data_IF_543055229257
#
_entry.id   IF_543055229257
#
_cell.length_a   1.000
_cell.length_b   1.000
_cell.length_c   1.000
_cell.angle_alpha   90.00
_cell.angle_beta   90.00
_cell.angle_gamma   90.00
#
_symmetry.space_group_name_H-M   'P 1'
#
loop_
_entity.id
_entity.type
_entity.pdbx_description
1 polymer ?
#
# COMPACT_ATOMS: atom_id res chain seq x y z
N UNK A 1 -30.70 2.33 40.15
CA UNK A 1 -29.59 1.38 39.45
C UNK A 1 -28.95 2.30 38.63
N UNK A 2 -28.08 3.14 39.13
CA UNK A 2 -27.07 4.26 38.32
C UNK A 2 -25.68 3.11 37.92
N UNK A 3 -25.34 3.19 36.67
CA UNK A 3 -24.59 2.48 36.19
C UNK A 3 -23.30 3.39 36.38
N UNK A 4 -22.06 2.97 36.69
CA UNK A 4 -21.10 3.65 37.18
C UNK A 4 -20.51 4.16 35.92
N UNK A 5 -20.72 5.96 35.69
CA UNK A 5 -20.47 6.81 35.25
C UNK A 5 -19.00 6.84 35.29
N UNK A 6 -18.25 6.05 34.73
CA UNK A 6 -16.64 5.97 35.20
C UNK A 6 -15.94 7.10 33.62
N UNK A 7 -15.62 8.37 33.82
CA UNK A 7 -14.86 8.92 33.47
C UNK A 7 -13.52 8.03 33.40
N UNK A 8 -13.26 7.71 32.66
CA UNK A 8 -12.03 6.99 31.67
C UNK A 8 -11.22 8.12 31.38
N UNK A 9 -10.13 8.84 32.05
CA UNK A 9 -8.94 9.15 32.60
C UNK A 9 -8.17 9.04 31.95
N UNK A 10 -7.83 9.09 30.55
CA UNK A 10 -6.47 8.20 30.25
C UNK A 10 -5.66 9.56 30.85
N UNK A 11 -4.36 9.17 30.91
CA UNK A 11 -3.15 9.32 31.79
C UNK A 11 -2.30 10.38 30.41
N UNK A 12 -2.51 11.87 31.32
CA UNK A 12 -1.70 12.52 30.18
C UNK A 12 -0.13 11.91 29.63
N UNK A 13 0.04 11.77 28.44
CA UNK A 13 1.74 12.10 28.14
C UNK A 13 2.58 11.11 27.36
N UNK A 14 1.98 9.87 27.97
CA UNK A 14 2.80 8.81 26.85
C UNK A 14 2.45 8.75 25.82
N UNK A 15 2.55 8.76 24.78
CA UNK A 15 2.46 8.25 23.35
C UNK A 15 2.54 7.26 22.87
N UNK A 16 1.28 6.52 23.34
CA UNK A 16 1.12 4.77 23.04
C UNK A 16 0.76 4.62 21.99
N UNK A 17 2.14 3.97 21.43
CA UNK A 17 2.07 3.82 20.04
C UNK A 17 1.59 2.34 19.40
N UNK A 18 1.13 1.60 21.12
CA UNK A 18 0.84 0.00 21.03
C UNK A 18 -0.55 0.05 20.64
N UNK A 19 -1.58 1.06 20.78
CA UNK A 19 -2.76 0.63 20.23
C UNK A 19 -3.06 1.19 19.21
N UNK A 20 -2.22 1.99 18.86
CA UNK A 20 -2.51 2.19 17.44
C UNK A 20 -1.65 1.17 16.16
N UNK A 21 -0.33 0.47 16.81
CA UNK A 21 -0.29 -0.77 16.04
C UNK A 21 -1.15 -2.08 16.83
N UNK A 22 -1.51 -2.02 17.37
CA UNK A 22 -2.58 -3.32 18.17
C UNK A 22 -3.55 -3.16 16.92
N UNK A 23 -4.15 -1.76 16.56
CA UNK A 23 -5.39 -1.87 15.64
C UNK A 23 -4.93 -2.14 14.13
N UNK A 24 -3.58 -1.14 14.04
CA UNK A 24 -3.55 -1.68 12.66
C UNK A 24 -2.82 -2.61 12.20
N UNK A 25 -2.74 -3.51 13.06
CA UNK A 25 -1.64 -5.19 13.35
C UNK A 25 -2.87 -6.02 13.10
N UNK A 26 -3.95 -5.59 14.01
CA UNK A 26 -5.22 -6.94 14.53
C UNK A 26 -6.60 -6.90 13.41
N UNK A 27 -6.84 -5.62 12.92
CA UNK A 27 -8.50 -5.73 12.22
C UNK A 27 -7.87 -6.11 10.77
N UNK A 28 -9.15 -6.25 10.68
CA UNK A 28 -9.32 -6.64 8.89
C UNK A 28 -9.14 -5.28 8.34
N UNK A 29 -8.92 -5.73 6.85
CA UNK A 29 -8.91 -4.54 5.61
C UNK A 29 -10.42 -3.79 5.90
N UNK A 30 -11.65 -4.13 5.64
CA UNK A 30 -13.19 -3.59 5.65
C UNK A 30 -12.91 -2.51 7.15
N UNK A 31 -12.69 -3.05 8.54
CA UNK A 31 -12.83 -2.81 9.71
C UNK A 31 -11.47 -1.14 9.73
N UNK A 32 -10.37 -1.30 9.26
CA UNK A 32 -9.65 -0.97 8.80
C UNK A 32 -10.13 0.62 8.10
N UNK A 33 -10.49 0.43 6.93
CA UNK A 33 -10.92 1.33 5.96
C UNK A 33 -12.17 1.96 6.61
N UNK A 34 -13.12 1.80 7.96
CA UNK A 34 -14.22 2.18 8.87
C UNK A 34 -13.42 3.15 9.58
N UNK A 35 -12.54 2.38 10.34
CA UNK A 35 -11.55 3.51 11.24
C UNK A 35 -11.16 4.47 10.48
N UNK A 36 -10.48 4.42 9.42
CA UNK A 36 -9.59 5.40 9.25
C UNK A 36 -10.57 6.78 8.37
N UNK A 37 -11.54 6.20 7.92
CA UNK A 37 -12.96 6.87 8.01
C UNK A 37 -13.70 7.90 8.88
N UNK A 38 -13.76 7.30 10.01
CA UNK A 38 -13.95 7.91 11.39
C UNK A 38 -12.90 8.97 12.18
N UNK A 39 -11.99 7.93 11.87
CA UNK A 39 -10.70 9.27 12.36
C UNK A 39 -10.76 10.40 11.52
N UNK A 40 -10.47 10.79 10.32
CA UNK A 40 -10.51 11.32 9.69
C UNK A 40 -11.77 12.43 9.66
N UNK A 41 -12.99 12.15 9.90
CA UNK A 41 -13.98 12.90 10.50
C UNK A 41 -14.24 13.51 12.11
N UNK A 42 -13.48 12.69 12.90
CA UNK A 42 -12.83 13.41 14.12
C UNK A 42 -11.74 14.36 14.64
N UNK A 43 -10.85 13.75 13.62
CA UNK A 43 -9.68 14.66 13.82
C UNK A 43 -9.30 15.48 12.86
N UNK A 44 -10.29 15.93 11.83
CA UNK A 44 -9.92 16.74 10.08
C UNK A 44 -8.45 16.45 9.94
N UNK A 45 -8.21 15.51 10.03
CA UNK A 45 -6.97 14.88 9.22
C UNK A 45 -6.79 13.16 8.39
N UNK A 46 -6.03 12.81 7.87
CA UNK A 46 -5.58 11.65 7.01
C UNK A 46 -5.09 10.89 8.02
N UNK A 47 -5.51 9.26 8.25
CA UNK A 47 -4.30 9.15 9.13
C UNK A 47 -3.13 8.79 8.53
N UNK A 48 -2.65 9.14 7.05
CA UNK A 48 -1.49 9.01 6.38
C UNK A 48 -0.90 10.25 7.19
N UNK A 49 -1.79 11.36 6.79
CA UNK A 49 -0.91 13.06 7.60
C UNK A 49 -0.39 12.61 8.95
N UNK A 50 -1.46 11.90 9.89
CA UNK A 50 -1.26 11.71 10.76
C UNK A 50 -0.13 11.00 11.32
N UNK A 51 0.31 9.85 10.61
CA UNK A 51 1.02 9.10 10.92
C UNK A 51 2.38 9.92 10.57
N UNK A 52 2.49 10.41 9.30
CA UNK A 52 3.60 11.47 8.86
C UNK A 52 3.79 12.49 9.80
N UNK A 53 3.10 13.13 10.64
CA UNK A 53 3.39 13.81 11.65
C UNK A 53 3.77 12.74 13.31
N UNK A 54 3.19 11.97 13.32
CA UNK A 54 3.78 11.82 14.83
C UNK A 54 4.45 10.73 14.96
N UNK A 55 4.99 10.09 13.87
CA UNK A 55 6.16 8.94 13.67
C UNK A 55 7.16 9.16 12.99
N UNK A 56 8.45 8.53 12.96
CA UNK A 56 9.49 8.86 12.06
C UNK A 56 10.26 7.34 11.65
N UNK A 57 11.25 7.34 10.71
CA UNK A 57 11.80 6.13 10.51
C UNK A 57 11.14 5.30 10.31
N UNK A 58 11.44 3.86 10.35
CA UNK A 58 11.35 2.61 10.08
C UNK A 58 9.33 2.13 10.84
N UNK A 59 8.91 3.02 11.56
CA UNK A 59 8.12 2.89 12.15
C UNK A 59 7.00 3.47 11.76
N UNK A 60 7.35 5.23 11.11
CA UNK A 60 6.24 5.86 10.04
C UNK A 60 6.25 4.68 8.66
N UNK A 61 7.57 4.26 8.10
CA UNK A 61 7.28 3.51 6.85
C UNK A 61 5.94 2.14 6.97
N UNK A 62 6.45 2.16 8.10
CA UNK A 62 5.48 0.67 8.17
C UNK A 62 4.02 0.89 8.27
N UNK A 63 3.24 2.07 9.44
CA UNK A 63 2.26 2.31 9.85
C UNK A 63 1.68 3.00 8.16
N UNK A 64 2.43 3.32 7.31
CA UNK A 64 1.91 3.96 6.17
C UNK A 64 2.09 2.90 5.25
N UNK A 65 2.51 1.84 5.40
CA UNK A 65 2.64 0.77 3.97
C UNK A 65 1.36 -0.17 4.93
N UNK A 66 0.91 -0.17 6.08
CA UNK A 66 -0.45 -0.87 6.65
C UNK A 66 -1.54 -0.11 6.21
N UNK A 67 -1.36 1.28 6.45
CA UNK A 67 -2.31 1.65 6.00
C UNK A 67 -2.90 2.29 4.61
N UNK A 68 -1.90 2.60 3.77
CA UNK A 68 -2.40 2.45 2.33
C UNK A 68 -2.24 1.18 1.69
N UNK A 69 -2.26 0.26 2.09
CA UNK A 69 -2.28 -1.50 1.68
C UNK A 69 -3.67 -1.59 1.83
N UNK A 70 -4.73 -1.25 2.96
CA UNK A 70 -5.87 -1.16 3.77
C UNK A 70 -6.93 -0.26 3.35
N UNK A 71 -6.52 0.41 3.06
CA UNK A 71 -7.39 2.13 1.93
C UNK A 71 -7.27 1.33 0.85
N UNK A 72 -6.16 1.13 0.09
CA UNK A 72 -6.55 0.58 -1.45
C UNK A 72 -5.09 0.15 -1.49
N UNK A 73 -5.23 -1.56 -2.12
CA UNK A 73 -4.17 -2.31 -1.99
C UNK A 73 -3.71 -2.39 -3.69
N UNK A 74 -4.50 -2.29 -4.61
CA UNK A 74 -4.12 -1.99 -6.00
C UNK A 74 -3.00 -0.75 -6.08
N UNK A 75 -3.58 0.34 -5.60
CA UNK A 75 -3.17 1.60 -5.83
C UNK A 75 -1.70 1.43 -5.13
N UNK A 76 -1.97 1.31 -3.79
CA UNK A 76 -0.62 0.79 -2.66
C UNK A 76 0.51 -0.31 -4.01
N UNK A 77 0.14 -1.86 -4.64
CA UNK A 77 1.00 -2.04 -5.57
C UNK A 77 1.45 -1.17 -6.85
N UNK A 78 0.72 -0.54 -7.00
CA UNK A 78 0.89 0.26 -8.16
C UNK A 78 2.17 1.42 -8.01
N UNK A 79 1.56 2.10 -6.66
CA UNK A 79 2.96 3.16 -6.36
C UNK A 79 4.60 2.22 -6.05
N UNK A 80 4.20 0.90 -5.65
CA UNK A 80 5.69 0.65 -5.50
C UNK A 80 6.26 -0.10 -6.40
N UNK A 81 4.97 -0.34 -7.55
CA UNK A 81 6.07 -0.82 -9.00
C UNK A 81 6.69 0.30 -9.56
N UNK A 82 5.84 1.99 -9.47
CA UNK A 82 6.51 2.92 -9.98
C UNK A 82 7.40 3.34 -9.37
N UNK A 83 7.40 3.59 -7.77
CA UNK A 83 9.08 3.46 -7.01
C UNK A 83 9.38 2.57 -7.13
N UNK A 84 9.76 1.51 -7.75
CA UNK A 84 10.69 0.62 -8.11
C UNK A 84 11.37 0.47 -9.43
N UNK A 85 10.70 1.65 -10.29
CA UNK A 85 11.19 1.95 -11.72
C UNK A 85 12.01 3.16 -11.99
N UNK A 86 11.59 4.33 -10.95
CA UNK A 86 11.69 5.66 -10.87
C UNK A 86 13.11 6.18 -10.32
N UNK A 87 13.49 7.03 -11.00
CA UNK A 87 14.90 6.75 -10.66
C UNK A 87 16.26 6.63 -11.88
N UNK A 88 17.72 6.95 -10.98
CA UNK A 88 18.73 6.10 -11.53
C UNK A 88 18.62 4.76 -10.90
N UNK A 89 18.51 3.65 -12.32
CA UNK A 89 18.58 2.28 -12.45
C UNK A 89 17.03 1.47 -11.72
N UNK A 90 17.01 0.46 -11.12
CA UNK A 90 15.50 -0.61 -11.26
C UNK A 90 16.27 -1.01 -9.74
N UNK A 91 15.01 -1.01 -8.76
CA UNK A 91 15.22 -1.63 -7.23
C UNK A 91 14.36 -2.87 -7.93
N UNK A 92 15.13 -4.06 -8.78
CA UNK A 92 14.62 -5.48 -8.86
C UNK A 92 13.77 -6.40 -7.71
N UNK A 93 14.75 -6.27 -6.82
CA UNK A 93 14.40 -7.28 -6.14
C UNK A 93 12.74 -6.90 -5.63
N UNK A 94 12.28 -5.33 -5.78
CA UNK A 94 11.31 -4.67 -5.65
C UNK A 94 10.28 -5.18 -6.37
N UNK A 95 10.83 -4.57 -7.79
CA UNK A 95 9.98 -5.12 -9.01
C UNK A 95 9.25 -6.50 -9.73
N UNK A 96 10.36 -7.12 -8.85
CA UNK A 96 10.04 -8.77 -9.55
C UNK A 96 9.11 -9.21 -8.07
N UNK A 97 9.71 -8.74 -7.20
CA UNK A 97 8.37 -9.46 -5.93
C UNK A 97 6.82 -8.99 -6.24
N UNK A 98 6.60 -7.46 -6.65
CA UNK A 98 5.52 -7.02 -7.15
C UNK A 98 4.76 -7.80 -8.00
N UNK A 99 5.58 -7.99 -9.27
CA UNK A 99 4.82 -8.90 -10.57
C UNK A 99 4.89 -10.19 -10.45
N UNK A 100 5.76 -10.91 -9.86
CA UNK A 100 5.71 -12.22 -9.43
C UNK A 100 4.21 -12.75 -8.56
N UNK A 101 4.36 -12.11 -6.97
CA UNK A 101 3.39 -11.80 -6.02
C UNK A 101 1.94 -11.79 -6.42
N UNK A 102 1.89 -11.05 -7.21
CA UNK A 102 0.61 -10.15 -7.66
C UNK A 102 -0.11 -10.69 -9.29
N UNK A 103 0.73 -11.46 -10.10
CA UNK A 103 0.28 -12.23 -11.13
C UNK A 103 -0.95 -12.34 -11.51
N UNK A 104 -1.31 -13.64 -10.57
CA UNK A 104 -2.48 -14.72 -10.18
C UNK A 104 -3.46 -13.69 -9.38
N UNK A 105 -3.54 -12.73 -8.75
CA UNK A 105 -4.23 -12.41 -7.54
C UNK A 105 -5.12 -11.03 -8.24
N UNK A 106 -4.50 -9.80 -8.67
CA UNK A 106 -4.80 -8.89 -8.94
C UNK A 106 -4.31 -7.54 -10.19
N UNK A 107 -3.27 -8.72 -10.84
CA UNK A 107 -2.22 -7.92 -11.18
C UNK A 107 -2.56 -6.95 -12.54
N UNK A 108 -4.07 -7.59 -13.20
CA UNK A 108 -5.05 -6.53 -14.06
C UNK A 108 -5.56 -5.28 -13.17
N UNK A 109 -5.84 -5.22 -12.32
CA UNK A 109 -6.45 -4.30 -11.72
C UNK A 109 -5.39 -3.19 -11.33
N UNK A 110 -4.23 -3.75 -11.15
CA UNK A 110 -2.44 -3.10 -10.25
C UNK A 110 -2.25 -2.45 -11.88
N UNK A 111 -2.49 -2.59 -13.04
CA UNK A 111 -2.21 -2.27 -14.48
C UNK A 111 -2.98 -0.95 -14.61
N UNK A 112 -4.60 -1.29 -14.51
CA UNK A 112 -5.53 -0.10 -14.68
C UNK A 112 -4.86 0.96 -13.81
N UNK A 113 -5.07 0.70 -12.53
CA UNK A 113 -4.77 2.11 -11.39
C UNK A 113 -3.11 2.27 -11.92
N UNK A 114 -2.07 1.74 -12.19
CA UNK A 114 -1.21 2.38 -12.51
C UNK A 114 -1.05 3.27 -13.84
N UNK A 115 -1.96 2.72 -14.54
CA UNK A 115 -2.19 3.60 -15.75
C UNK A 115 -2.91 4.84 -15.84
N UNK A 116 -3.80 4.64 -14.85
CA UNK A 116 -4.48 6.12 -14.22
C UNK A 116 -3.97 6.73 -13.20
N UNK A 117 -2.88 6.27 -12.32
CA UNK A 117 -1.84 7.40 -11.67
C UNK A 117 -0.90 7.89 -12.48
N UNK A 118 -0.29 7.21 -13.48
CA UNK A 118 1.20 7.47 -14.28
C UNK A 118 1.24 7.67 -15.44
N UNK A 119 -0.15 7.52 -16.22
CA UNK A 119 -0.32 8.39 -17.73
C UNK A 119 0.40 6.96 -18.29
N UNK A 120 0.96 5.84 -18.08
CA UNK A 120 1.55 5.55 -18.82
C UNK A 120 1.73 4.06 -18.38
N UNK A 121 1.71 2.67 -19.44
CA UNK A 121 0.92 1.56 -18.86
C UNK A 121 2.28 0.78 -17.92
N UNK A 122 2.07 -0.16 -17.16
CA UNK A 122 3.44 -0.51 -16.78
C UNK A 122 4.36 -1.59 -17.33
N UNK A 123 3.72 -2.06 -18.82
CA UNK A 123 4.82 -2.52 -19.75
C UNK A 123 5.61 -1.79 -20.57
N UNK A 124 5.15 -0.47 -20.55
CA UNK A 124 5.99 0.89 -21.42
C UNK A 124 7.03 1.27 -19.96
N UNK A 125 6.75 1.14 -18.97
CA UNK A 125 7.72 1.39 -17.91
C UNK A 125 8.39 -0.20 -17.82
N UNK A 126 8.55 -1.16 -17.53
CA UNK A 126 8.89 -1.92 -17.55
C UNK A 126 9.70 -1.90 -18.53
N UNK A 127 9.49 -2.51 -19.96
CA UNK A 127 10.47 -1.82 -21.18
C UNK A 127 11.84 -0.62 -21.30
N UNK A 128 11.30 0.14 -20.61
CA UNK A 128 12.15 1.46 -20.61
C UNK A 128 13.30 0.72 -19.38
N UNK A 129 13.18 0.84 -18.59
CA UNK A 129 13.89 0.40 -17.08
C UNK A 129 14.82 -0.94 -17.20
N UNK A 130 14.25 -2.15 -18.23
CA UNK A 130 14.65 -3.16 -18.06
C UNK A 130 14.97 -3.99 -19.31
N UNK A 131 15.88 -5.33 -19.56
CA UNK A 131 16.66 -5.26 -20.67
C UNK A 131 16.68 -6.73 -20.93
N UNK A 132 17.19 -7.43 -22.14
CA UNK A 132 17.34 -8.64 -22.21
C UNK A 132 16.10 -9.39 -21.71
N UNK A 133 16.65 -10.65 -21.95
CA UNK A 133 15.86 -11.77 -21.09
C UNK A 133 14.89 -11.87 -19.93
N UNK A 134 15.75 -11.06 -19.16
CA UNK A 134 15.28 -10.14 -17.95
C UNK A 134 13.34 -9.55 -18.02
N UNK A 135 13.90 -8.41 -18.86
CA UNK A 135 12.87 -7.46 -19.51
C UNK A 135 11.68 -8.57 -20.12
N UNK A 136 11.69 -9.42 -20.68
CA UNK A 136 11.26 -10.45 -21.88
C UNK A 136 10.68 -11.31 -20.86
N UNK A 137 10.84 -11.83 -19.64
CA UNK A 137 10.24 -12.59 -18.97
C UNK A 137 9.42 -11.88 -18.13
N UNK A 138 9.85 -10.64 -17.03
CA UNK A 138 8.84 -9.69 -16.80
C UNK A 138 7.33 -9.59 -17.62
N UNK A 139 7.76 -8.75 -19.01
CA UNK A 139 6.78 -8.46 -19.60
C UNK A 139 5.96 -10.01 -19.96
N UNK A 140 6.38 -10.91 -20.12
CA UNK A 140 5.46 -12.42 -20.37
C UNK A 140 4.51 -12.32 -19.18
N UNK A 141 5.28 -12.47 -17.50
CA UNK A 141 4.15 -12.23 -16.73
C UNK A 141 2.90 -11.36 -17.25
N UNK A 142 3.52 -10.08 -17.08
CA UNK A 142 2.75 -8.81 -16.89
C UNK A 142 1.59 -9.29 -17.96
N UNK A 143 1.93 -9.45 -18.78
CA UNK A 143 0.67 -10.46 -19.77
C UNK A 143 -0.40 -11.22 -19.44
N UNK A 144 0.36 -12.06 -18.74
CA UNK A 144 -0.27 -13.33 -18.15
C UNK A 144 -0.81 -14.41 -19.75
N UNK A 145 -1.74 -15.37 -18.82
CA UNK A 145 -2.19 -16.15 -20.41
C UNK A 145 -2.81 -15.79 -21.56
N UNK A 146 -3.33 -14.32 -21.66
CA UNK A 146 -3.89 -13.90 -22.85
C UNK A 146 -3.41 -13.84 -24.29
N UNK A 147 -2.10 -14.89 -23.91
CA UNK A 147 -1.70 -15.21 -25.81
C UNK A 147 -1.71 -17.15 -26.08
N UNK A 148 -2.09 -17.38 -25.08
CA UNK A 148 -2.19 -19.04 -25.72
C UNK A 148 -3.34 -19.35 -25.82
N UNK A 149 -4.47 -19.62 -26.65
CA UNK A 149 -5.28 -20.54 -27.44
C UNK A 149 -4.92 -21.85 -27.41
N UNK A 150 -5.54 -22.33 -26.43
CA UNK A 150 -5.57 -24.00 -26.27
C UNK A 150 -6.52 -24.23 -27.20
#
# INVERSE_FOLDING_TARGET
MDGPSENVRYPSGERDGSHFLHILATQNQYQLRKVFAYFNELSGASIEKSIEKEFSGDLQKSYLTIARAASDKQKFFAQQLYASMKGLGTRDNDLIRVIVTRSEVDLELIKTEFQELYQKSLIDVVKGDTSGAYRDALIAIINGNHGVAF
#
